data_IF_191020309948
#
_entry.id   IF_191020309948
#
_cell.length_a   1.000
_cell.length_b   1.000
_cell.length_c   1.000
_cell.angle_alpha   90.00
_cell.angle_beta   90.00
_cell.angle_gamma   90.00
#
_symmetry.space_group_name_H-M   'P 1'
#
loop_
_entity.id
_entity.type
_entity.pdbx_description
1 polymer ?
#
# COMPACT_ATOMS: atom_id res chain seq x y z
N UNK A 1 7.42 2.81 19.15
CA UNK A 1 8.43 2.98 18.52
C UNK A 1 7.65 3.84 17.31
N UNK A 2 8.04 5.88 17.32
CA UNK A 2 7.56 6.54 16.62
C UNK A 2 8.14 6.54 15.04
N UNK A 3 7.49 6.74 14.22
CA UNK A 3 7.97 6.75 12.71
C UNK A 3 9.00 8.05 12.79
N UNK A 4 10.27 8.07 12.25
CA UNK A 4 11.22 9.15 11.86
C UNK A 4 10.46 10.00 11.44
N UNK A 5 10.69 11.19 12.43
CA UNK A 5 10.14 12.36 12.52
C UNK A 5 10.59 13.04 10.90
N UNK A 6 9.98 12.67 9.85
CA UNK A 6 9.83 13.44 8.91
C UNK A 6 9.00 15.28 8.92
N UNK A 7 9.68 15.97 9.85
CA UNK A 7 9.52 17.52 9.95
C UNK A 7 9.52 17.84 8.74
N UNK A 8 8.36 18.64 8.19
CA UNK A 8 8.58 19.50 7.42
C UNK A 8 8.11 21.03 8.19
N UNK A 9 8.98 22.22 7.24
CA UNK A 9 8.98 23.10 7.08
C UNK A 9 8.19 23.83 7.03
N UNK A 10 7.27 25.13 7.09
CA UNK A 10 5.95 25.32 6.58
C UNK A 10 6.19 26.00 5.32
N UNK A 11 7.47 26.28 4.47
CA UNK A 11 7.50 26.60 2.89
C UNK A 11 7.54 25.14 2.66
N UNK A 12 8.04 24.13 3.18
CA UNK A 12 7.96 22.67 2.30
C UNK A 12 5.96 22.13 2.49
N UNK A 13 5.42 22.56 3.48
CA UNK A 13 4.29 22.39 3.69
C UNK A 13 3.35 22.65 2.63
N UNK A 14 3.47 24.37 2.42
CA UNK A 14 3.27 25.07 1.68
C UNK A 14 3.05 24.83 0.42
N UNK A 15 4.21 24.44 0.04
CA UNK A 15 4.92 23.88 -1.14
C UNK A 15 3.99 22.84 -1.86
N UNK A 16 3.56 21.46 -0.61
CA UNK A 16 3.43 20.40 -0.91
C UNK A 16 1.79 20.57 -1.13
N UNK A 17 0.53 21.31 -0.51
CA UNK A 17 0.11 21.80 -0.83
C UNK A 17 -0.68 22.61 -2.23
N UNK A 18 0.16 23.22 -2.74
CA UNK A 18 0.45 23.50 -4.23
C UNK A 18 0.52 22.57 -5.13
N UNK A 19 1.42 21.56 -4.76
CA UNK A 19 1.66 20.78 -5.54
C UNK A 19 0.01 19.61 -5.61
N UNK A 20 -0.59 19.71 -5.08
CA UNK A 20 -2.31 19.14 -4.46
C UNK A 20 -2.01 17.70 -3.58
N UNK A 21 -0.88 17.96 -3.08
CA UNK A 21 -1.05 16.84 -2.01
C UNK A 21 -2.18 16.57 -1.28
N UNK A 22 -2.65 14.95 -1.22
CA UNK A 22 -3.92 15.10 -0.50
C UNK A 22 -5.20 14.98 -1.37
N UNK A 23 -5.15 15.72 -2.38
CA UNK A 23 -6.03 15.50 -3.55
C UNK A 23 -6.07 15.03 -4.47
N UNK A 24 -7.09 14.85 -5.66
CA UNK A 24 -7.70 13.94 -6.70
C UNK A 24 -8.01 12.45 -5.90
N UNK A 25 -8.64 11.36 -6.75
CA UNK A 25 -9.20 10.17 -6.53
C UNK A 25 -8.80 9.09 -7.59
N UNK A 26 -8.44 7.76 -7.50
CA UNK A 26 -7.65 6.58 -8.21
C UNK A 26 -6.73 7.45 -8.42
N UNK A 27 -6.62 7.16 -9.91
CA UNK A 27 -5.22 7.53 -10.56
C UNK A 27 -4.49 8.86 -10.19
N UNK A 28 -5.43 10.17 -10.17
CA UNK A 28 -4.84 11.27 -9.89
C UNK A 28 -4.51 11.99 -8.57
N UNK A 29 -4.81 10.91 -7.06
CA UNK A 29 -4.48 10.85 -6.36
C UNK A 29 -3.14 11.16 -6.18
N UNK A 30 -2.56 12.22 -5.51
CA UNK A 30 -1.32 12.65 -4.70
C UNK A 30 -1.31 12.24 -2.96
N UNK A 31 -0.59 11.36 -2.85
CA UNK A 31 -0.56 11.14 -1.04
C UNK A 31 0.59 12.23 -0.40
N UNK A 32 -0.06 12.34 0.55
CA UNK A 32 0.68 13.48 1.62
C UNK A 32 2.17 13.08 1.70
N UNK A 33 2.85 11.70 1.97
CA UNK A 33 4.07 11.09 2.28
C UNK A 33 4.25 10.12 1.54
N UNK A 34 5.42 10.60 0.73
CA UNK A 34 5.91 9.28 -0.08
C UNK A 34 7.12 8.64 0.35
N UNK A 35 7.45 7.14 -0.16
CA UNK A 35 8.85 6.05 0.39
C UNK A 35 9.89 7.03 0.47
N UNK A 36 10.48 8.06 -0.14
CA UNK A 36 11.50 8.75 -0.12
C UNK A 36 11.74 9.44 0.99
N UNK A 37 10.62 10.55 1.50
CA UNK A 37 10.99 11.43 2.28
C UNK A 37 10.51 10.78 3.76
N UNK A 38 9.99 9.22 4.12
CA UNK A 38 10.21 9.59 5.76
C UNK A 38 11.42 8.47 5.67
N UNK A 39 12.18 8.55 6.44
CA UNK A 39 12.93 7.26 7.31
C UNK A 39 12.41 6.21 7.75
N UNK A 40 11.83 5.04 6.70
CA UNK A 40 11.39 4.33 7.44
C UNK A 40 12.44 3.17 8.59
N UNK A 41 11.85 2.74 9.59
CA UNK A 41 12.34 1.96 10.30
C UNK A 41 12.65 -0.09 9.97
N UNK A 42 11.35 -0.16 8.91
CA UNK A 42 11.60 -0.98 8.20
C UNK A 42 11.48 -0.73 6.53
N UNK A 43 10.60 -2.13 6.49
CA UNK A 43 10.47 -2.35 4.58
C UNK A 43 9.57 -1.15 4.56
N UNK A 44 9.59 0.07 3.35
CA UNK A 44 8.67 0.60 2.47
C UNK A 44 8.09 0.09 1.41
N UNK A 45 6.94 0.55 0.52
CA UNK A 45 6.76 -0.38 -0.70
C UNK A 45 6.41 0.03 -1.43
N UNK A 46 6.35 -0.12 -2.81
CA UNK A 46 6.04 0.86 -3.79
C UNK A 46 5.51 -0.35 -4.91
N UNK A 47 3.84 -0.19 -5.00
CA UNK A 47 2.91 -1.35 -5.41
C UNK A 47 1.78 -0.85 -6.67
N UNK A 48 2.18 -1.57 -7.40
CA UNK A 48 1.27 -0.91 -8.36
C UNK A 48 -0.43 -1.52 -8.50
N UNK A 49 -1.52 -0.65 -8.11
CA UNK A 49 -2.72 -1.00 -7.96
C UNK A 49 -3.45 -0.81 -9.67
N UNK A 50 -4.38 -2.19 -9.23
CA UNK A 50 -5.55 -2.24 -10.74
C UNK A 50 -6.54 -1.54 -10.48
N UNK A 51 -7.10 -1.24 -9.16
CA UNK A 51 -7.90 -0.30 -8.47
C UNK A 51 -7.96 0.94 -9.25
N UNK A 52 -6.69 1.18 -8.86
CA UNK A 52 -6.14 2.85 -8.75
C UNK A 52 -5.93 3.51 -10.15
N UNK A 53 -5.15 2.59 -10.82
CA UNK A 53 -3.71 2.79 -11.53
C UNK A 53 -3.22 3.70 -11.46
N UNK A 54 -2.39 3.03 -10.50
CA UNK A 54 -1.46 4.29 -10.21
C UNK A 54 -0.38 3.45 -8.63
N UNK A 55 0.56 3.46 -8.72
CA UNK A 55 1.75 3.54 -7.72
C UNK A 55 0.87 4.23 -6.10
N UNK A 56 1.24 3.01 -5.04
CA UNK A 56 0.94 3.39 -3.95
C UNK A 56 2.44 3.08 -2.93
N UNK A 57 2.50 4.09 -2.28
CA UNK A 57 3.47 4.20 -1.63
C UNK A 57 3.26 4.46 0.01
N UNK A 58 3.94 2.93 0.28
CA UNK A 58 3.36 2.31 1.91
C UNK A 58 4.34 2.32 2.76
N UNK A 59 4.33 2.68 3.95
CA UNK A 59 5.41 2.71 4.56
C UNK A 59 5.73 2.13 5.88
N UNK A 60 5.35 0.65 5.74
CA UNK A 60 5.59 -0.34 6.74
C UNK A 60 5.22 -1.64 6.54
N UNK A 61 5.02 -2.59 6.57
CA UNK A 61 4.66 -4.11 5.91
C UNK A 61 3.16 -4.22 6.47
N UNK A 62 2.85 -3.48 7.12
CA UNK A 62 1.47 -3.87 8.11
C UNK A 62 0.75 -3.08 6.88
N UNK A 63 1.32 -1.17 6.99
CA UNK A 63 0.32 -0.46 5.59
C UNK A 63 0.20 -1.47 4.38
N UNK A 64 1.44 -2.31 4.05
CA UNK A 64 1.26 -3.51 2.95
C UNK A 64 0.09 -4.50 2.73
N UNK A 65 0.17 -5.39 4.15
CA UNK A 65 -1.09 -6.00 4.53
C UNK A 65 -2.13 -5.58 4.41
N UNK A 66 -2.47 -4.06 4.81
CA UNK A 66 -3.98 -3.77 4.66
C UNK A 66 -4.18 -3.84 3.23
N UNK A 67 -3.34 -2.71 2.51
CA UNK A 67 -3.60 -2.30 1.07
C UNK A 67 -3.71 -4.24 0.47
N UNK A 68 -2.99 -4.54 0.67
CA UNK A 68 -2.95 -5.88 -0.66
C UNK A 68 -4.40 -6.28 0.24
N UNK A 69 -5.17 -6.49 1.47
CA UNK A 69 -6.55 -6.66 1.83
C UNK A 69 -7.46 -6.20 0.92
N UNK A 70 -7.68 -4.57 1.04
CA UNK A 70 -8.34 -3.44 0.03
C UNK A 70 -8.03 -3.86 -1.26
N UNK A 71 -6.83 -3.81 -1.99
CA UNK A 71 -6.93 -4.36 -3.35
C UNK A 71 -7.49 -5.28 -3.67
N UNK A 72 -7.45 -6.81 -2.75
CA UNK A 72 -8.00 -7.82 -3.13
C UNK A 72 -9.67 -7.66 -2.82
N UNK A 73 -10.57 -6.82 -2.37
CA UNK A 73 -11.51 -6.69 -1.80
C UNK A 73 -12.31 -6.07 -3.24
N UNK A 74 -13.44 -6.68 -3.50
CA UNK A 74 -14.43 -6.59 -4.19
C UNK A 74 -15.51 -5.17 -4.24
N UNK A 75 -15.44 -4.81 -2.92
CA UNK A 75 -16.23 -3.30 -2.56
C UNK A 75 -15.33 -2.73 -2.60
N UNK A 76 -13.95 -2.47 -3.06
CA UNK A 76 -13.01 -0.82 -2.72
C UNK A 76 -13.40 -0.82 -4.01
N UNK A 77 -13.24 1.03 -4.04
CA UNK A 77 -13.38 1.46 -5.56
C UNK A 77 -12.28 2.18 -5.43
N UNK A 78 -11.92 2.91 -4.48
CA UNK A 78 -10.49 4.09 -4.46
C UNK A 78 -9.68 3.51 -2.97
N UNK A 79 -8.46 3.83 -3.03
CA UNK A 79 -7.93 4.03 -1.76
C UNK A 79 -6.41 5.52 -1.87
N UNK A 80 -6.57 5.68 -1.17
CA UNK A 80 -5.94 7.68 -0.51
C UNK A 80 -4.97 6.91 0.42
N UNK A 81 -3.80 6.47 0.12
CA UNK A 81 -2.51 6.44 1.17
C UNK A 81 -2.57 7.78 1.48
N UNK A 82 -2.02 7.57 3.07
CA UNK A 82 -1.14 8.90 3.72
C UNK A 82 -1.95 10.35 3.32
N UNK A 83 -2.97 10.16 3.98
CA UNK A 83 -4.30 10.77 3.29
C UNK A 83 -4.17 12.14 4.29
N UNK A 84 -3.73 13.53 4.21
CA UNK A 84 -3.79 14.54 5.09
C UNK A 84 -4.50 15.12 5.76
N UNK A 85 -4.55 15.17 7.09
CA UNK A 85 -5.87 16.11 7.38
C UNK A 85 -5.77 17.37 7.99
N UNK A 86 -6.54 18.38 8.01
CA UNK A 86 -6.85 19.52 7.53
C UNK A 86 -5.91 20.15 8.35
N UNK A 87 -5.05 21.36 8.62
CA UNK A 87 -4.43 21.71 9.64
C UNK A 87 -5.41 22.40 10.18
N UNK A 88 -6.20 23.22 10.17
CA UNK A 88 -6.98 24.23 11.26
C UNK A 88 -7.81 23.47 11.96
N UNK A 89 -8.21 21.96 11.38
CA UNK A 89 -9.70 21.19 11.74
C UNK A 89 -8.82 20.70 12.88
N UNK A 90 -7.74 19.68 12.66
CA UNK A 90 -6.65 19.17 13.78
C UNK A 90 -6.57 20.14 14.65
N UNK A 91 -6.02 21.69 14.54
CA UNK A 91 -5.87 22.69 15.33
C UNK A 91 -6.76 22.85 16.26
N UNK A 92 -8.06 23.17 15.98
CA UNK A 92 -9.29 23.33 16.39
C UNK A 92 -9.20 22.10 17.63
N UNK A 93 -9.62 21.01 17.24
CA UNK A 93 -9.58 19.92 18.00
C UNK A 93 -8.59 19.89 18.77
N UNK A 94 -7.52 19.97 18.62
CA UNK A 94 -6.35 19.59 19.57
C UNK A 94 -6.49 21.04 20.67
N UNK A 95 -7.30 22.48 20.39
CA UNK A 95 -7.56 23.42 21.59
C UNK A 95 -8.83 22.85 22.48
N UNK A 96 -9.89 22.51 21.32
CA UNK A 96 -10.80 21.63 21.85
C UNK A 96 -11.13 20.35 23.21
N UNK A 97 -10.18 19.91 23.13
CA UNK A 97 -9.58 18.48 23.31
C UNK A 97 -8.75 18.33 24.66
N UNK A 98 -7.83 19.41 24.55
CA UNK A 98 -6.87 19.60 25.46
C UNK A 98 -5.69 18.89 25.33
N UNK A 99 -5.49 18.40 23.94
CA UNK A 99 -4.57 17.68 23.56
C UNK A 99 -3.46 17.79 22.54
N UNK A 100 -2.29 18.30 23.06
CA UNK A 100 -1.26 18.65 22.01
C UNK A 100 -0.59 18.51 20.89
N UNK A 101 -1.28 19.74 19.57
CA UNK A 101 -0.89 19.45 18.08
C UNK A 101 0.29 19.27 18.49
N UNK A 102 0.68 18.07 16.96
CA UNK A 102 1.89 17.36 16.77
C UNK A 102 2.93 19.31 15.89
N UNK A 103 3.70 19.48 16.77
CA UNK A 103 4.87 20.30 16.88
C UNK A 103 5.98 20.35 16.50
N UNK A 104 6.81 20.72 15.42
CA UNK A 104 8.23 19.93 15.38
C UNK A 104 8.71 21.94 14.89
N UNK A 105 10.01 22.18 15.78
CA UNK A 105 10.38 23.17 15.39
C UNK A 105 10.01 24.57 15.29
N UNK A 106 9.40 24.45 16.47
CA UNK A 106 7.74 25.93 16.16
C UNK A 106 6.42 25.71 14.82
N UNK A 107 6.42 24.30 14.23
CA UNK A 107 5.84 24.60 12.85
C UNK A 107 4.57 23.19 12.95
N UNK A 108 3.32 24.05 13.39
CA UNK A 108 2.62 22.36 12.72
C UNK A 108 2.73 21.47 11.96
N UNK A 109 2.81 20.37 12.59
CA UNK A 109 2.92 19.30 11.21
C UNK A 109 1.43 18.57 10.88
N UNK A 110 1.52 18.37 9.54
CA UNK A 110 0.35 17.85 8.94
C UNK A 110 0.36 16.39 9.36
N UNK A 111 -0.94 16.21 10.00
CA UNK A 111 -1.38 14.78 10.31
C UNK A 111 -1.62 14.07 9.22
N UNK A 112 -1.44 12.71 8.84
CA UNK A 112 -2.19 11.93 8.21
C UNK A 112 -2.82 10.76 8.33
N UNK A 113 -3.86 10.10 8.12
CA UNK A 113 -4.38 8.88 7.97
C UNK A 113 -3.58 8.04 6.85
N UNK A 114 -3.57 7.05 7.21
CA UNK A 114 -2.93 5.85 7.09
C UNK A 114 -3.60 5.68 5.41
N UNK A 115 -4.50 5.42 5.37
CA UNK A 115 -5.92 4.94 4.41
C UNK A 115 -7.10 5.67 4.20
N UNK A 116 -7.48 6.48 3.33
CA UNK A 116 -9.44 6.67 2.98
C UNK A 116 -9.48 6.32 1.93
N UNK A 117 -10.45 5.16 2.30
CA UNK A 117 -11.09 4.22 1.23
C UNK A 117 -12.17 4.55 0.99
N UNK A 118 -12.90 4.43 -0.24
CA UNK A 118 -14.08 4.58 -0.78
C UNK A 118 -14.89 2.77 -1.11
N UNK A 119 -16.07 2.63 -0.85
CA UNK A 119 -16.48 1.54 -1.38
C UNK A 119 -17.80 1.58 -2.33
N UNK A 120 -17.98 0.94 -3.04
CA UNK A 120 -19.28 0.89 -3.27
C UNK A 120 -20.50 0.05 -3.27
N UNK A 121 -20.05 -0.80 -1.95
CA UNK A 121 -21.46 -1.74 -1.06
C UNK A 121 -20.38 -1.72 -0.14
N UNK A 122 -21.22 -2.42 0.92
CA UNK A 122 -20.77 -2.58 2.50
C UNK A 122 -21.19 -2.04 3.61
N UNK A 123 -20.97 -2.02 4.98
CA UNK A 123 -22.08 -1.10 6.00
C UNK A 123 -21.64 0.72 5.69
N UNK A 124 -20.38 0.76 5.22
CA UNK A 124 -19.64 1.97 4.77
C UNK A 124 -19.94 2.53 3.47
N UNK A 125 -19.96 3.67 2.93
CA UNK A 125 -19.45 3.92 1.93
C UNK A 125 -18.13 4.58 1.93
N UNK A 126 -18.17 5.49 2.80
CA UNK A 126 -16.04 5.32 2.90
C UNK A 126 -16.01 5.35 4.28
N UNK A 127 -14.32 4.77 5.00
CA UNK A 127 -13.87 4.73 5.98
C UNK A 127 -12.91 5.22 6.13
N UNK A 128 -11.80 5.24 6.36
CA UNK A 128 -10.62 5.74 7.44
C UNK A 128 -9.80 4.22 8.06
N UNK A 129 -8.99 4.33 8.13
CA UNK A 129 -7.95 3.01 8.61
C UNK A 129 -6.57 3.81 9.31
N UNK A 130 -6.29 3.87 9.90
CA UNK A 130 -4.85 4.46 11.02
C UNK A 130 -4.40 2.70 11.40
N UNK A 131 -2.90 2.37 10.92
CA UNK A 131 -2.10 1.76 10.79
C UNK A 131 -1.09 1.49 12.19
N UNK A 132 -0.98 0.91 13.06
CA UNK A 132 0.07 0.90 13.99
C UNK A 132 0.04 -0.44 14.63
N UNK A 133 1.71 -0.99 14.98
CA UNK A 133 1.73 -1.91 15.75
C UNK A 133 1.39 -2.04 17.10
N UNK A 134 0.52 -3.06 17.74
CA UNK A 134 -0.46 -3.00 18.63
C UNK A 134 0.70 -2.29 20.40
N UNK A 135 1.79 -2.99 19.74
CA UNK A 135 2.74 -2.40 20.98
C UNK A 135 3.34 -1.03 20.96
N UNK A 136 2.67 -0.14 19.78
CA UNK A 136 2.67 1.15 19.89
C UNK A 136 1.51 2.03 20.47
N UNK A 137 0.64 1.35 20.92
CA UNK A 137 -0.87 2.01 21.51
C UNK A 137 -0.26 1.63 23.07
N UNK A 138 0.92 1.20 23.78
CA UNK A 138 0.86 1.61 24.93
C UNK A 138 1.77 3.10 24.89
N UNK A 139 2.12 3.99 24.15
CA UNK A 139 2.64 4.71 23.82
C UNK A 139 1.81 6.13 23.92
N UNK A 140 1.29 6.63 24.86
CA UNK A 140 0.61 7.64 25.61
C UNK A 140 0.86 8.66 24.24
N UNK A 141 1.82 9.49 23.66
CA UNK A 141 1.90 10.31 22.59
C UNK A 141 1.27 10.03 21.62
N UNK A 142 1.54 8.43 21.21
CA UNK A 142 1.00 8.22 20.06
C UNK A 142 -0.73 7.69 20.07
N UNK A 143 -1.04 7.33 21.08
CA UNK A 143 -2.50 7.49 21.50
C UNK A 143 -3.71 8.99 21.81
N UNK A 144 -2.85 10.24 21.99
CA UNK A 144 -3.06 11.61 22.00
C UNK A 144 -3.65 11.72 20.29
N UNK A 145 -2.22 11.54 19.41
CA UNK A 145 -2.62 11.74 17.91
C UNK A 145 -3.67 10.76 17.66
N UNK A 146 -3.61 9.71 17.89
CA UNK A 146 -4.69 8.75 17.21
C UNK A 146 -6.15 9.38 17.97
N UNK A 147 -6.44 10.15 18.94
CA UNK A 147 -7.73 10.58 19.65
C UNK A 147 -7.55 11.75 18.59
N UNK A 148 -6.91 12.66 18.40
CA UNK A 148 -6.71 14.05 17.49
C UNK A 148 -7.46 13.56 16.07
N UNK A 149 -7.03 12.54 15.16
CA UNK A 149 -7.27 12.04 13.84
C UNK A 149 -9.14 11.41 14.31
N UNK A 150 -9.01 10.43 15.25
CA UNK A 150 -10.31 10.05 15.63
C UNK A 150 -11.76 11.19 15.73
N UNK A 151 -11.38 11.42 16.57
CA UNK A 151 -12.25 13.34 16.57
C UNK A 151 -11.87 13.96 14.97
N UNK A 152 -11.20 13.59 14.17
CA UNK A 152 -11.43 14.31 13.02
C UNK A 152 -12.31 13.65 12.27
N UNK A 153 -12.03 12.38 11.92
CA UNK A 153 -13.10 11.83 11.31
C UNK A 153 -14.35 11.54 11.38
N UNK A 154 -14.35 11.66 13.03
CA UNK A 154 -15.51 11.71 13.96
C UNK A 154 -16.58 13.05 13.38
N UNK A 155 -15.99 14.35 13.43
CA UNK A 155 -16.94 15.18 12.68
C UNK A 155 -17.20 15.68 11.07
N UNK A 156 -16.34 14.91 10.11
CA UNK A 156 -17.12 14.28 9.33
C UNK A 156 -17.98 13.33 9.06
N UNK A 157 -18.19 12.79 10.38
CA UNK A 157 -19.11 11.40 9.84
C UNK A 157 -18.76 9.58 9.21
N UNK A 158 -17.42 10.06 9.36
CA UNK A 158 -16.66 8.65 8.30
C UNK A 158 -16.22 7.92 9.71
N UNK A 159 -16.43 6.49 9.52
CA UNK A 159 -16.03 5.85 10.17
C UNK A 159 -14.60 5.52 9.94
N UNK A 160 -13.88 5.42 11.70
CA UNK A 160 -12.21 5.44 11.96
C UNK A 160 -12.10 4.31 12.40
N UNK A 161 -11.10 3.51 11.86
CA UNK A 161 -10.61 1.94 12.41
C UNK A 161 -9.00 2.51 12.23
N UNK A 162 -8.92 1.41 13.89
CA UNK A 162 -7.25 1.04 14.17
C UNK A 162 -7.05 -0.23 13.55
N UNK A 163 -6.22 -0.61 12.89
CA UNK A 163 -5.68 -2.10 12.00
C UNK A 163 -4.15 -2.21 12.86
N UNK A 164 -4.14 -3.48 13.27
CA UNK A 164 -2.90 -3.46 14.50
C UNK A 164 -1.90 -5.30 13.60
N UNK A 165 -0.98 -5.15 14.10
CA UNK A 165 -0.54 -6.59 14.23
C UNK A 165 -0.71 -7.92 14.17
N UNK A 166 -1.83 -7.69 15.33
CA UNK A 166 -2.84 -8.59 15.50
C UNK A 166 -3.96 -9.26 14.84
N UNK A 167 -4.30 -8.32 14.06
CA UNK A 167 -5.25 -8.32 12.93
C UNK A 167 -5.05 -9.06 11.75
N UNK A 168 -3.90 -9.25 11.39
CA UNK A 168 -2.99 -9.45 10.39
C UNK A 168 -3.47 -11.10 10.28
N UNK A 169 -4.24 -11.40 9.34
CA UNK A 169 -4.32 -12.89 8.81
C UNK A 169 -3.04 -13.65 8.31
N UNK A 170 -2.45 -14.83 9.02
CA UNK A 170 -1.44 -15.33 9.09
C UNK A 170 -0.69 -15.77 7.60
N UNK A 171 -2.14 -15.72 6.56
CA UNK A 171 -1.28 -16.38 5.31
C UNK A 171 -1.03 -15.14 4.59
N UNK A 172 -1.41 -14.25 4.70
CA UNK A 172 -1.20 -12.64 4.33
C UNK A 172 0.46 -12.36 5.07
N UNK A 173 0.27 -12.38 6.17
CA UNK A 173 1.68 -12.55 7.05
C UNK A 173 2.91 -13.31 5.87
N UNK A 174 2.55 -14.90 5.37
CA UNK A 174 3.27 -15.67 4.98
C UNK A 174 3.28 -15.15 3.75
N UNK A 175 2.29 -14.73 2.79
CA UNK A 175 2.60 -14.45 1.22
C UNK A 175 3.93 -13.25 1.44
N UNK A 176 3.41 -11.93 2.49
CA UNK A 176 4.39 -10.97 2.23
C UNK A 176 5.76 -11.43 2.81
N UNK A 177 5.94 -12.16 3.78
CA UNK A 177 7.59 -12.61 3.95
C UNK A 177 7.99 -13.19 2.71
N UNK A 178 7.53 -14.19 2.40
CA UNK A 178 7.66 -14.77 0.71
C UNK A 178 7.82 -13.83 -0.20
N UNK A 179 6.80 -12.96 -0.59
CA UNK A 179 7.04 -11.72 -1.85
C UNK A 179 8.30 -10.91 -1.49
N UNK A 180 8.22 -10.08 -0.38
CA UNK A 180 9.36 -9.08 -0.02
C UNK A 180 10.64 -9.69 0.89
N UNK A 181 11.17 -11.21 0.74
CA UNK A 181 12.04 -11.34 1.44
C UNK A 181 13.87 -11.18 1.23
N UNK A 182 13.21 -10.55 -0.27
CA UNK A 182 14.75 -9.92 -1.04
C UNK A 182 13.76 -8.39 -0.79
N UNK A 183 15.06 -7.32 -1.08
CA UNK A 183 15.10 -6.23 -1.54
C UNK A 183 14.43 -6.04 -2.88
N UNK A 184 12.99 -5.93 -3.07
CA UNK A 184 12.77 -5.82 -4.36
C UNK A 184 12.77 -4.80 -4.91
N UNK A 185 13.88 -5.17 -6.11
CA UNK A 185 14.50 -4.51 -6.74
C UNK A 185 13.65 -4.14 -8.19
N UNK A 186 13.56 -2.63 -8.67
CA UNK A 186 12.49 -2.18 -9.56
C UNK A 186 12.16 -3.01 -10.70
N UNK A 187 11.57 -3.13 -11.63
CA UNK A 187 11.13 -3.64 -12.08
C UNK A 187 11.94 -3.74 -13.89
N UNK A 188 12.80 -4.71 -13.91
CA UNK A 188 13.01 -3.61 -15.27
C UNK A 188 12.77 -4.14 -16.10
N UNK A 189 12.52 -3.24 -17.88
CA UNK A 189 11.87 -3.12 -18.83
C UNK A 189 12.17 -4.85 -19.63
N UNK A 190 13.00 -5.27 -19.42
CA UNK A 190 12.94 -6.87 -20.15
C UNK A 190 12.26 -7.71 -19.03
N UNK A 191 11.84 -7.76 -17.55
CA UNK A 191 11.13 -8.76 -16.53
C UNK A 191 9.49 -8.04 -16.97
N UNK A 192 9.02 -6.70 -17.04
CA UNK A 192 8.26 -6.41 -17.70
C UNK A 192 7.97 -6.91 -19.13
N UNK A 193 8.68 -6.68 -19.99
CA UNK A 193 8.42 -7.41 -21.18
C UNK A 193 7.98 -9.11 -20.89
N UNK A 194 8.51 -9.64 -19.89
CA UNK A 194 7.73 -11.27 -19.51
C UNK A 194 5.93 -11.03 -19.62
N UNK A 195 5.43 -10.09 -19.22
CA UNK A 195 4.18 -9.82 -18.47
C UNK A 195 3.55 -10.76 -19.72
N UNK A 196 3.60 -10.45 -20.77
CA UNK A 196 2.75 -11.01 -22.28
C UNK A 196 3.09 -12.15 -22.40
N UNK A 197 4.04 -13.24 -22.47
CA UNK A 197 4.73 -14.62 -22.50
C UNK A 197 3.92 -15.24 -21.30
N UNK A 198 4.38 -15.09 -20.07
CA UNK A 198 3.68 -15.44 -19.29
C UNK A 198 1.84 -15.07 -18.62
N UNK A 199 1.46 -14.50 -19.38
CA UNK A 199 0.17 -14.40 -19.38
C UNK A 199 -0.79 -15.21 -20.67
N UNK A 200 -0.16 -15.65 -21.66
CA UNK A 200 -0.23 -17.02 -22.49
C UNK A 200 0.08 -18.29 -21.67
N UNK A 201 1.02 -18.06 -20.87
CA UNK A 201 1.26 -19.71 -20.55
C UNK A 201 0.36 -19.53 -18.89
N UNK A 202 0.23 -18.43 -18.22
CA UNK A 202 -0.88 -18.67 -17.47
C UNK A 202 -2.31 -19.16 -17.82
N UNK A 203 -2.88 -18.78 -18.69
CA UNK A 203 -4.04 -18.74 -19.22
C UNK A 203 -3.74 -20.06 -19.83
N UNK A 204 -3.17 -20.49 -20.91
CA UNK A 204 -3.32 -22.16 -21.40
C UNK A 204 -3.06 -23.45 -20.37
N UNK A 205 -2.35 -22.99 -19.52
CA UNK A 205 -2.08 -23.83 -18.36
C UNK A 205 -3.09 -23.84 -16.94
N UNK A 206 -4.31 -22.97 -16.89
CA UNK A 206 -4.92 -22.65 -16.13
C UNK A 206 -5.46 -23.22 -14.83
N UNK A 207 -5.34 -24.68 -14.91
CA UNK A 207 -5.83 -25.43 -14.18
C UNK A 207 -4.51 -26.03 -12.92
N UNK A 208 -3.36 -26.34 -13.71
CA UNK A 208 -2.19 -26.36 -13.50
C UNK A 208 -1.61 -25.58 -11.96
N UNK A 209 -0.90 -26.06 -11.01
CA UNK A 209 -0.22 -25.47 -10.04
C UNK A 209 0.80 -24.44 -10.26
N UNK A 210 1.28 -23.46 -9.79
CA UNK A 210 1.95 -22.61 -10.62
C UNK A 210 3.40 -23.03 -10.24
N UNK A 211 3.69 -23.75 -9.54
CA UNK A 211 5.17 -24.07 -9.09
C UNK A 211 5.51 -24.94 -10.15
N UNK A 212 4.60 -26.05 -10.36
CA UNK A 212 4.67 -27.37 -11.29
C UNK A 212 5.35 -26.59 -13.06
N UNK A 213 4.05 -25.16 -13.11
CA UNK A 213 4.73 -24.78 -14.52
C UNK A 213 5.88 -24.20 -14.45
N UNK A 214 5.94 -23.23 -13.37
CA UNK A 214 7.32 -22.55 -13.63
C UNK A 214 8.59 -23.36 -13.71
N UNK A 215 8.28 -24.66 -13.15
CA UNK A 215 9.27 -25.51 -13.21
C UNK A 215 9.61 -26.45 -14.85
N UNK A 216 7.78 -26.33 -15.38
CA UNK A 216 7.89 -26.54 -16.71
C UNK A 216 8.15 -25.90 -18.05
N UNK A 217 8.14 -24.66 -17.70
CA UNK A 217 8.55 -23.31 -18.26
C UNK A 217 10.60 -23.44 -18.04
N UNK A 218 10.64 -23.32 -17.27
CA UNK A 218 12.41 -23.47 -16.76
C UNK A 218 13.04 -24.43 -17.32
N UNK A 219 12.32 -25.93 -17.50
CA UNK A 219 13.08 -27.04 -18.36
C UNK A 219 12.99 -26.81 -19.81
N UNK A 220 11.70 -26.03 -20.23
CA UNK A 220 11.51 -26.09 -21.78
C UNK A 220 12.33 -25.03 -22.07
N UNK A 221 12.55 -24.17 -21.82
CA UNK A 221 13.43 -22.86 -22.47
C UNK A 221 15.02 -22.93 -21.71
N UNK A 222 15.46 -23.61 -21.47
CA UNK A 222 16.90 -23.90 -20.77
C UNK A 222 17.05 -23.21 -19.61
N UNK A 223 16.33 -22.42 -19.06
CA UNK A 223 16.60 -21.68 -17.70
C UNK A 223 17.26 -22.16 -16.67
N UNK A 224 17.42 -21.75 -15.83
CA UNK A 224 18.08 -21.94 -14.53
C UNK A 224 16.72 -22.53 -13.46
N UNK A 225 16.83 -23.81 -12.90
CA UNK A 225 15.29 -23.45 -12.39
C UNK A 225 15.13 -22.44 -11.56
N UNK A 226 13.68 -22.48 -10.78
CA UNK A 226 13.31 -21.05 -10.18
C UNK A 226 13.53 -19.70 -11.35
N UNK A 227 14.29 -19.62 -12.38
CA UNK A 227 13.78 -18.72 -12.70
C UNK A 227 12.57 -18.00 -13.30
N UNK A 228 11.86 -18.54 -13.98
CA UNK A 228 10.87 -18.06 -14.24
C UNK A 228 9.74 -18.04 -12.64
N UNK A 229 9.92 -18.67 -11.76
CA UNK A 229 9.22 -18.28 -10.47
C UNK A 229 9.37 -17.33 -9.93
N UNK A 230 10.58 -17.14 -9.39
CA UNK A 230 11.74 -15.58 -9.30
C UNK A 230 10.92 -14.39 -10.21
N UNK A 231 10.71 -14.60 -11.41
CA UNK A 231 10.44 -13.67 -12.83
C UNK A 231 8.81 -13.09 -11.84
N UNK A 232 7.65 -14.63 -11.75
CA UNK A 232 6.62 -14.08 -11.14
C UNK A 232 6.31 -13.33 -10.17
N UNK A 233 7.22 -13.94 -8.88
CA UNK A 233 7.41 -13.64 -8.00
C UNK A 233 7.83 -11.59 -7.66
N UNK A 234 8.57 -11.40 -8.73
CA UNK A 234 8.89 -10.23 -8.14
C UNK A 234 7.76 -9.50 -9.51
N UNK A 235 7.41 -9.64 -9.93
CA UNK A 235 5.80 -8.99 -11.12
C UNK A 235 4.59 -9.28 -9.70
N UNK A 236 4.31 -10.04 -9.43
CA UNK A 236 3.21 -10.40 -8.19
C UNK A 236 3.76 -9.18 -6.84
N UNK A 237 4.98 -9.10 -6.61
CA UNK A 237 5.10 -7.99 -5.11
C UNK A 237 5.06 -6.37 -6.01
N UNK A 238 5.41 -6.18 -7.07
CA UNK A 238 5.31 -4.89 -7.68
C UNK A 238 3.78 -4.61 -8.32
N UNK A 239 3.09 -5.77 -7.95
CA UNK A 239 1.40 -5.59 -8.20
C UNK A 239 1.17 -5.75 -9.56
N UNK A 240 1.82 -6.05 -10.46
CA UNK A 240 1.77 -6.70 -11.95
C UNK A 240 0.98 -7.75 -11.85
N UNK A 241 1.08 -9.11 -10.82
CA UNK A 241 0.09 -9.75 -11.20
C UNK A 241 -0.91 -9.85 -9.73
N UNK A 242 -1.97 -10.37 -9.69
CA UNK A 242 -1.99 -10.37 -8.47
C UNK A 242 -2.89 -11.43 -8.28
N UNK A 243 -3.26 -12.06 -6.78
CA UNK A 243 -3.89 -13.41 -6.66
C UNK A 243 -4.31 -13.12 -5.20
N UNK A 244 -5.48 -14.27 -5.04
CA UNK A 244 -6.03 -13.67 -3.30
C UNK A 244 -5.15 -14.06 -2.34
N UNK A 245 -5.01 -12.83 -1.59
CA UNK A 245 -3.88 -12.90 -1.28
C UNK A 245 -4.25 -13.56 0.79
N UNK A 246 -5.31 -14.11 0.56
CA UNK A 246 -5.57 -14.91 1.80
C UNK A 246 -5.48 -16.86 1.51
N UNK A 247 -4.87 -16.90 0.09
CA UNK A 247 -4.49 -18.36 -0.12
C UNK A 247 -2.77 -18.12 -0.39
N UNK A 248 -2.51 -19.11 -0.10
CA UNK A 248 -1.42 -19.54 -0.04
C UNK A 248 -0.70 -19.27 -1.25
N UNK A 249 0.59 -18.33 -1.78
CA UNK A 249 1.24 -17.99 -3.07
C UNK A 249 1.49 -19.80 -4.25
N UNK A 250 2.19 -20.56 -2.73
CA UNK A 250 1.89 -22.18 -3.49
C UNK A 250 1.21 -22.88 -3.82
N UNK A 251 0.20 -22.36 -3.59
CA UNK A 251 -1.05 -23.49 -3.65
C UNK A 251 -1.95 -23.11 -4.64
N UNK A 252 -1.24 -21.61 -5.68
CA UNK A 252 -2.23 -20.74 -6.42
C UNK A 252 -2.17 -22.66 -8.03
N UNK A 253 -3.07 -22.14 -8.38
CA UNK A 253 -2.96 -22.59 -9.97
C UNK A 253 -3.13 -21.52 -10.56
N UNK A 254 -2.54 -21.35 -11.93
CA UNK A 254 -2.31 -20.64 -12.97
C UNK A 254 -3.44 -19.42 -12.82
N UNK A 255 -4.23 -20.26 -13.57
CA UNK A 255 -5.92 -19.44 -13.30
C UNK A 255 -6.51 -18.56 -12.04
N UNK A 256 -5.87 -18.68 -10.72
CA UNK A 256 -5.97 -17.78 -9.73
C UNK A 256 -5.10 -16.46 -9.65
N UNK A 257 -4.00 -16.67 -10.82
CA UNK A 257 -3.19 -15.14 -11.04
C UNK A 257 -4.02 -14.51 -12.31
N UNK A 258 -4.50 -13.26 -11.94
CA UNK A 258 -4.41 -12.43 -12.89
C UNK A 258 -3.60 -10.73 -13.15
N UNK A 259 -3.43 -10.85 -14.36
CA UNK A 259 -2.15 -10.14 -14.18
C UNK A 259 -2.96 -8.32 -15.07
N UNK A 260 -2.28 -7.93 -14.55
CA UNK A 260 -2.80 -6.63 -15.02
C UNK A 260 -2.66 -5.95 -16.77
N UNK A 261 -3.71 -5.73 -17.39
CA UNK A 261 -3.63 -5.33 -18.66
C UNK A 261 -3.02 -3.75 -18.53
N UNK A 262 -1.40 -3.43 -18.85
CA UNK A 262 -1.24 -2.01 -18.43
C UNK A 262 -1.10 -1.63 -19.50
N UNK A 263 -2.26 -0.55 -19.51
CA UNK A 263 -2.44 -0.19 -20.50
C UNK A 263 -1.59 0.61 -20.87
N UNK A 264 -0.16 0.94 -20.30
CA UNK A 264 0.88 1.95 -21.33
C UNK A 264 2.36 1.79 -20.40
N UNK A 265 3.25 1.00 -21.25
CA UNK A 265 4.49 1.06 -20.48
C UNK A 265 5.30 1.91 -19.82
N UNK A 266 4.88 3.35 -19.92
CA UNK A 266 5.20 4.72 -19.77
C UNK A 266 5.07 5.21 -18.21
N UNK A 267 3.41 4.51 -17.78
CA UNK A 267 3.00 5.14 -16.18
C UNK A 267 4.09 3.85 -15.70
N UNK A 268 4.71 2.91 -15.98
CA UNK A 268 5.70 2.01 -15.34
C UNK A 268 6.60 2.34 -14.51
N UNK A 269 7.47 3.33 -15.93
CA UNK A 269 8.26 3.78 -15.65
C UNK A 269 8.46 4.78 -14.51
N UNK A 270 7.45 5.52 -13.93
CA UNK A 270 6.91 6.28 -12.62
C UNK A 270 7.27 5.45 -11.78
N UNK A 271 6.91 3.88 -11.45
CA UNK A 271 7.25 3.02 -10.46
C UNK A 271 8.73 2.57 -10.35
N UNK A 272 9.50 3.41 -11.58
CA UNK A 272 10.97 2.99 -11.59
C UNK A 272 11.60 4.10 -11.31
N UNK A 273 11.04 5.22 -10.66
CA UNK A 273 11.90 5.95 -9.36
C UNK A 273 11.65 6.48 -8.43
#
# INVERSE_FOLDING_TARGET
>A
MAKANSSFSEVQIARRIKEGRGQGHGKDYIPWLTVQEVPSSGRSHRIYSHKTGRVHHLLSDLELAVFLSLEWESSVLDIREQFPLLPSDTRQIAIDSGIKHPVIRGVDQVMSTDFLVDCKDGPFEQFAIQVKPAAALQDERTLEKLELERRYWQQKQIPWFIFTDKEINPVVKENIEWLYSVKTEEVSAELLAQLSPLAHILQEKGDENIINVCKQVDIAYDLELGKTLSEIRALTANGFIKFNIYKSFRANKCADLCISQVVNMEELRYVAN
#
